data_IF_366003396960
#
_entry.id   IF_366003396960
#
_cell.length_a   1.000
_cell.length_b   1.000
_cell.length_c   1.000
_cell.angle_alpha   90.00
_cell.angle_beta   90.00
_cell.angle_gamma   90.00
#
_symmetry.space_group_name_H-M   'P 1'
#
loop_
_entity.id
_entity.type
_entity.pdbx_description
1 polymer ?
#
# COMPACT_ATOMS: atom_id res chain seq x y z
N UNK A 1 0.42 4.85 31.97
CA UNK A 1 -0.73 4.48 31.23
C UNK A 1 -1.02 4.97 30.08
N UNK A 2 -0.33 6.26 29.72
CA UNK A 2 -0.62 6.88 28.24
C UNK A 2 0.41 6.60 27.13
N UNK A 3 1.55 5.58 27.20
CA UNK A 3 2.29 5.24 26.38
C UNK A 3 1.87 3.90 25.32
N UNK A 4 0.96 3.26 25.77
CA UNK A 4 0.75 2.18 25.35
C UNK A 4 -0.52 2.62 23.82
N UNK A 5 -1.31 3.03 24.10
CA UNK A 5 -2.09 3.83 22.95
C UNK A 5 -0.95 4.40 21.87
N UNK A 6 0.27 4.90 22.15
CA UNK A 6 1.01 5.70 21.23
C UNK A 6 1.38 4.50 20.30
N UNK A 7 1.73 3.78 21.08
CA UNK A 7 2.58 2.61 20.79
C UNK A 7 1.80 2.02 19.33
N UNK A 8 0.77 1.23 20.19
CA UNK A 8 -0.66 0.43 19.39
C UNK A 8 -0.53 0.90 18.12
N UNK A 9 -0.88 2.26 18.23
CA UNK A 9 -1.13 3.44 16.92
C UNK A 9 -0.15 3.27 15.82
N UNK A 10 1.21 3.60 16.23
CA UNK A 10 2.28 3.19 15.20
C UNK A 10 2.34 2.26 14.82
N UNK A 11 2.16 0.98 15.42
CA UNK A 11 1.90 -0.12 15.03
C UNK A 11 0.92 -0.64 14.06
N UNK A 12 -0.19 -0.03 14.49
CA UNK A 12 -1.44 0.10 13.44
C UNK A 12 -0.90 0.45 12.45
N UNK A 13 -0.21 1.53 12.13
CA UNK A 13 -0.12 2.32 10.96
C UNK A 13 1.48 1.64 9.74
N UNK A 14 2.33 1.26 10.72
CA UNK A 14 3.35 0.35 10.34
C UNK A 14 2.61 -0.45 9.39
N UNK A 15 1.99 -1.40 10.34
CA UNK A 15 1.20 -3.17 9.54
C UNK A 15 0.39 -2.51 8.42
N UNK A 16 -0.14 -1.43 8.75
CA UNK A 16 -1.41 -1.17 7.36
C UNK A 16 -0.41 -0.40 5.91
N UNK A 17 0.44 0.30 6.18
CA UNK A 17 1.72 0.34 4.93
C UNK A 17 2.36 -1.09 5.21
N UNK A 18 2.76 -2.26 5.69
CA UNK A 18 3.21 -3.61 5.59
C UNK A 18 2.39 -4.21 4.38
N UNK A 19 0.90 -4.53 4.37
CA UNK A 19 -0.12 -4.75 4.06
C UNK A 19 -0.19 -4.08 2.74
N UNK A 20 -0.47 -3.18 2.52
CA UNK A 20 -0.70 -2.13 1.75
C UNK A 20 0.61 -2.65 0.32
N UNK A 21 1.41 -2.44 0.76
CA UNK A 21 2.84 -3.19 -0.09
C UNK A 21 2.41 -4.49 -0.40
N UNK A 22 2.44 -5.04 0.22
CA UNK A 22 2.31 -6.44 -0.06
C UNK A 22 1.16 -7.02 -0.91
N UNK A 23 0.04 -6.26 -0.56
CA UNK A 23 -1.07 -6.33 -1.95
C UNK A 23 -0.80 -6.00 -3.34
N UNK A 24 0.37 -4.66 -3.31
CA UNK A 24 0.03 -3.99 -4.55
C UNK A 24 1.43 -4.83 -5.18
N UNK A 25 2.64 -5.80 -4.33
CA UNK A 25 2.92 -6.28 -5.33
C UNK A 25 2.30 -7.95 -5.68
N UNK A 26 1.73 -8.73 -4.87
CA UNK A 26 0.90 -9.29 -4.99
C UNK A 26 0.24 -9.44 -6.07
N UNK A 27 -0.86 -8.13 -6.63
CA UNK A 27 -1.20 -7.80 -7.35
C UNK A 27 -0.12 -7.50 -9.17
N UNK A 28 0.71 -7.06 -8.75
CA UNK A 28 1.83 -6.82 -9.80
C UNK A 28 2.57 -8.13 -10.13
N UNK A 29 2.58 -8.70 -9.09
CA UNK A 29 2.93 -10.44 -9.42
C UNK A 29 1.95 -11.26 -10.37
N UNK A 30 0.62 -10.75 -10.38
CA UNK A 30 -0.30 -12.18 -10.41
C UNK A 30 -1.28 -10.41 -11.57
N UNK A 31 -1.11 -9.69 -12.01
CA UNK A 31 -2.19 -9.16 -12.96
C UNK A 31 -1.38 -8.65 -13.83
N UNK A 32 -1.19 -8.82 -15.32
CA UNK A 32 -1.01 -7.47 -16.73
C UNK A 32 -2.15 -7.04 -17.13
N UNK A 33 -2.56 -5.98 -15.99
CA UNK A 33 -4.44 -4.88 -16.05
C UNK A 33 -3.65 -4.17 -16.78
N UNK A 34 -3.92 -3.87 -18.33
CA UNK A 34 -4.17 -2.61 -19.07
C UNK A 34 -2.48 -2.00 -19.73
N UNK A 35 -2.42 -1.47 -20.72
CA UNK A 35 -1.06 -0.89 -21.14
C UNK A 35 0.18 -1.16 -20.25
N UNK A 36 1.37 -1.49 -20.78
CA UNK A 36 2.67 -1.09 -20.14
C UNK A 36 2.73 -0.10 -19.96
N UNK A 37 3.12 0.90 -19.09
CA UNK A 37 3.42 2.20 -18.50
C UNK A 37 5.03 2.52 -18.19
N UNK A 38 5.64 1.11 -17.84
CA UNK A 38 6.90 1.35 -18.12
C UNK A 38 7.57 -0.23 -18.45
N UNK A 39 8.78 -0.33 -19.43
CA UNK A 39 9.04 -1.36 -19.18
C UNK A 39 10.32 -1.60 -18.52
N UNK A 40 10.45 -2.72 -17.94
CA UNK A 40 11.39 -3.03 -16.92
C UNK A 40 12.82 -4.02 -17.67
N UNK A 41 12.10 -5.11 -18.64
CA UNK A 41 12.52 -6.10 -19.77
C UNK A 41 11.90 -6.21 -20.78
N UNK A 42 12.26 -6.97 -21.85
CA UNK A 42 11.88 -7.75 -22.93
C UNK A 42 10.65 -8.75 -22.25
N UNK A 43 10.61 -8.76 -21.05
CA UNK A 43 9.12 -9.76 -21.17
C UNK A 43 8.41 -9.06 -19.61
N UNK A 44 8.62 -8.00 -19.21
CA UNK A 44 8.92 -7.25 -17.55
C UNK A 44 8.11 -6.11 -17.59
N UNK A 45 7.40 -5.74 -17.45
CA UNK A 45 6.38 -4.18 -17.68
C UNK A 45 5.68 -4.03 -16.56
N UNK A 46 6.03 -2.87 -16.17
CA UNK A 46 4.70 -2.63 -14.51
C UNK A 46 3.62 -1.97 -15.65
N UNK A 47 2.69 -2.39 -15.35
CA UNK A 47 1.33 -2.36 -16.19
C UNK A 47 0.49 -0.96 -14.70
N UNK A 48 -0.58 -0.06 -16.29
CA UNK A 48 -1.18 0.76 -15.62
C UNK A 48 -1.93 0.46 -14.20
N UNK A 49 -2.63 -0.97 -14.15
CA UNK A 49 -3.61 -1.79 -13.26
C UNK A 49 -2.86 -1.83 -11.92
N UNK A 50 -0.88 -1.90 -12.00
CA UNK A 50 -0.17 -1.99 -11.09
C UNK A 50 0.12 -0.50 -10.10
N UNK A 51 0.01 0.37 -10.97
CA UNK A 51 -0.05 1.66 -10.28
C UNK A 51 -0.83 2.24 -9.90
N UNK A 52 -2.35 1.70 -10.37
CA UNK A 52 -3.86 2.28 -9.98
C UNK A 52 -3.95 0.86 -8.48
N UNK A 53 -3.54 -0.20 -8.49
CA UNK A 53 -3.38 -0.67 -7.01
C UNK A 53 -2.51 -0.39 -6.28
N UNK A 54 -1.41 0.11 -6.21
CA UNK A 54 -0.64 0.82 -5.37
C UNK A 54 -1.54 2.03 -5.09
N UNK A 55 -1.62 2.36 -5.69
CA UNK A 55 -2.70 4.25 -5.52
C UNK A 55 -3.63 3.60 -4.50
N UNK A 56 -4.69 3.02 -4.57
CA UNK A 56 -5.36 2.74 -4.25
C UNK A 56 -5.01 2.18 -2.75
N UNK A 57 -4.46 1.03 -2.91
CA UNK A 57 -3.23 0.74 -1.27
C UNK A 57 -2.76 1.65 -0.63
N UNK A 58 -2.07 2.02 -1.05
CA UNK A 58 -1.37 3.39 -0.26
C UNK A 58 -2.51 4.62 0.43
N UNK A 59 -3.56 5.17 -0.26
CA UNK A 59 -4.60 5.82 -0.06
C UNK A 59 -5.41 5.22 0.84
N UNK A 60 -5.26 3.86 1.05
CA UNK A 60 -6.00 3.32 2.38
C UNK A 60 -4.82 3.05 3.86
N UNK A 61 -4.28 2.93 3.45
CA UNK A 61 -2.96 2.76 4.46
C UNK A 61 -2.85 4.21 5.02
N UNK A 62 -2.53 5.42 4.17
CA UNK A 62 -2.77 6.96 4.52
C UNK A 62 -3.91 7.38 5.36
N UNK A 63 -5.10 7.06 4.65
CA UNK A 63 -6.43 7.28 5.37
C UNK A 63 -6.37 5.96 6.62
N UNK A 64 -6.22 4.82 6.81
CA UNK A 64 -5.60 4.29 8.56
C UNK A 64 -4.85 4.96 9.28
N UNK A 65 -3.67 5.40 8.38
CA UNK A 65 -3.05 5.99 9.48
C UNK A 65 -3.13 7.65 9.96
N UNK A 66 -4.15 8.61 9.12
CA UNK A 66 -4.64 9.67 9.93
C UNK A 66 -5.79 9.22 10.72
N UNK A 67 -6.90 8.25 10.83
CA UNK A 67 -7.85 7.83 11.44
C UNK A 67 -7.49 7.66 12.91
N UNK A 68 -5.66 6.91 12.79
CA UNK A 68 -5.52 6.55 14.06
C UNK A 68 -4.50 7.85 14.59
N UNK A 69 -4.22 8.92 14.27
CA UNK A 69 -3.84 10.42 14.74
C UNK A 69 -4.84 11.17 14.84
N UNK A 70 -5.71 11.14 14.24
CA UNK A 70 -7.04 12.04 14.81
C UNK A 70 -8.20 11.50 15.81
N UNK A 71 -8.09 10.41 15.76
CA UNK A 71 -8.81 9.67 17.36
C UNK A 71 -8.54 9.34 18.42
N UNK A 72 -7.33 11.08 18.77
CA UNK A 72 -6.89 10.63 19.81
C UNK A 72 -7.42 9.89 21.30
#
# INVERSE_FOLDING_TARGET
>A
MATTTTRARAALAVLAWIAATLFGLAVAAQTRIGPTVLELSYNHGIHLGDVLAFAGAYAVAALVTAAALVHR
#
